data_IF_913208625007
#
_entry.id   IF_913208625007
#
_cell.length_a   1.000
_cell.length_b   1.000
_cell.length_c   1.000
_cell.angle_alpha   90.00
_cell.angle_beta   90.00
_cell.angle_gamma   90.00
#
_symmetry.space_group_name_H-M   'P 1'
#
loop_
_entity.id
_entity.type
_entity.pdbx_description
1 polymer ?
#
# COMPACT_ATOMS: atom_id res chain seq x y z
N UNK A 1 67.39 -6.84 -15.98
CA UNK A 1 66.44 -8.30 -15.96
C UNK A 1 65.59 -8.19 -14.67
N UNK A 2 64.39 -7.59 -14.57
CA UNK A 2 63.46 -7.70 -13.58
C UNK A 2 62.18 -7.67 -13.97
N UNK A 3 61.04 -8.54 -13.72
CA UNK A 3 59.94 -9.03 -13.94
C UNK A 3 58.66 -7.85 -13.69
N UNK A 4 57.97 -8.02 -15.14
CA UNK A 4 56.63 -7.18 -15.12
C UNK A 4 55.64 -8.48 -14.57
N UNK A 5 55.31 -8.52 -13.46
CA UNK A 5 53.69 -8.95 -13.00
C UNK A 5 53.61 -8.38 -11.19
N UNK A 6 52.84 -7.15 -11.45
CA UNK A 6 51.76 -6.42 -10.22
C UNK A 6 50.77 -5.54 -11.25
N UNK A 7 50.20 -6.13 -11.99
CA UNK A 7 49.10 -5.50 -12.23
C UNK A 7 47.66 -5.40 -11.00
N UNK A 8 47.98 -3.98 -10.64
CA UNK A 8 46.73 -3.85 -9.38
C UNK A 8 45.85 -3.79 -9.78
N UNK A 9 44.45 -4.84 -8.94
CA UNK A 9 43.68 -5.22 -9.51
C UNK A 9 42.40 -4.21 -8.23
N UNK A 10 42.14 -3.30 -8.46
CA UNK A 10 41.07 -2.68 -7.74
C UNK A 10 39.76 -3.36 -8.35
N UNK A 11 39.47 -4.26 -6.75
CA UNK A 11 38.23 -4.69 -6.83
C UNK A 11 37.40 -3.91 -6.50
N UNK A 12 36.61 -3.12 -7.38
CA UNK A 12 35.12 -2.21 -6.71
C UNK A 12 34.37 -3.36 -6.32
N UNK A 13 33.75 -3.72 -5.37
CA UNK A 13 32.84 -3.80 -4.40
C UNK A 13 31.44 -2.99 -4.47
N UNK A 14 30.96 -3.06 -5.79
CA UNK A 14 29.53 -2.52 -6.27
C UNK A 14 28.98 -3.01 -5.17
N UNK A 15 28.08 -2.82 -3.40
CA UNK A 15 27.31 -3.33 -3.37
C UNK A 15 25.81 -3.35 -4.15
N UNK A 16 25.04 -4.52 -4.71
CA UNK A 16 24.33 -4.45 -5.46
C UNK A 16 23.48 -4.31 -3.89
N UNK A 17 22.46 -2.89 -4.08
CA UNK A 17 21.08 -2.58 -3.24
C UNK A 17 20.38 -3.29 -3.92
N UNK A 18 19.62 -4.43 -3.32
CA UNK A 18 18.55 -5.16 -3.90
C UNK A 18 17.81 -3.89 -3.55
N UNK A 19 16.68 -3.14 -4.33
CA UNK A 19 15.57 -2.46 -3.41
C UNK A 19 14.65 -3.29 -2.79
N UNK A 20 14.85 -3.23 -1.40
CA UNK A 20 13.75 -3.78 -0.46
C UNK A 20 12.46 -2.94 -1.20
N UNK A 21 11.59 -3.82 -2.12
CA UNK A 21 10.84 -3.33 -2.29
C UNK A 21 9.85 -3.62 -0.86
N UNK A 22 9.08 -2.27 -0.69
CA UNK A 22 7.97 -2.26 0.28
C UNK A 22 6.97 -2.99 -0.20
N UNK A 23 6.95 -4.64 0.34
CA UNK A 23 6.06 -5.16 0.03
C UNK A 23 4.66 -4.13 -0.03
N UNK A 24 3.87 -3.98 -0.99
CA UNK A 24 2.62 -3.99 -0.80
C UNK A 24 1.99 -4.44 0.59
N UNK A 25 0.85 -4.18 1.36
CA UNK A 25 0.18 -4.34 2.45
C UNK A 25 -0.74 -5.65 1.97
N UNK A 26 -0.36 -6.16 1.01
CA UNK A 26 -1.19 -7.07 -0.16
C UNK A 26 -2.18 -7.72 1.26
N UNK A 27 -3.29 -8.05 1.39
CA UNK A 27 -3.82 -8.70 2.37
C UNK A 27 -4.30 -10.38 1.15
N UNK A 28 -3.00 -11.38 2.26
CA UNK A 28 -3.40 -12.87 1.21
C UNK A 28 -4.90 -12.99 1.85
N UNK A 29 -5.84 -13.00 2.36
CA UNK A 29 -7.03 -13.36 3.03
C UNK A 29 -8.12 -13.12 1.68
N UNK A 30 -8.11 -12.14 1.05
CA UNK A 30 -8.73 -11.69 0.09
C UNK A 30 -8.69 -13.15 -1.45
N UNK A 31 -7.40 -13.36 -1.54
CA UNK A 31 -7.34 -14.58 -2.48
C UNK A 31 -7.72 -16.01 -1.80
N UNK A 32 -7.92 -16.21 -0.93
CA UNK A 32 -8.12 -17.40 0.11
C UNK A 32 -9.26 -17.96 -0.12
N UNK A 33 -9.43 -19.32 0.24
CA UNK A 33 -11.20 -19.84 -0.26
C UNK A 33 -11.08 -19.76 1.22
N UNK A 34 -12.31 -19.40 2.28
CA UNK A 34 -12.81 -19.35 3.26
C UNK A 34 -13.95 -20.61 3.02
N UNK A 35 -13.62 -21.46 4.50
CA UNK A 35 -14.63 -22.45 4.62
C UNK A 35 -15.01 -22.25 6.46
N UNK A 36 -16.11 -22.42 6.66
CA UNK A 36 -17.26 -22.41 8.03
C UNK A 36 -17.40 -23.50 8.50
N UNK A 37 -17.70 -23.36 9.82
CA UNK A 37 -18.47 -24.47 10.56
C UNK A 37 -19.63 -24.84 10.21
N UNK A 38 -20.43 -23.47 9.69
CA UNK A 38 -22.11 -23.41 9.60
C UNK A 38 -22.09 -21.81 9.18
N UNK A 39 -23.55 -21.57 9.20
CA UNK A 39 -23.57 -19.99 8.82
C UNK A 39 -25.37 -19.99 8.82
N UNK A 40 -25.31 -19.03 8.97
CA UNK A 40 -27.07 -18.55 9.19
C UNK A 40 -27.39 -17.34 8.18
N UNK A 41 -28.71 -17.79 7.39
CA UNK A 41 -28.98 -17.03 6.33
C UNK A 41 -27.88 -16.24 4.88
N UNK A 42 -28.17 -15.26 4.99
CA UNK A 42 -27.07 -14.77 3.82
C UNK A 42 -25.71 -14.19 4.35
N UNK A 43 -25.61 -14.44 5.86
CA UNK A 43 -24.19 -14.17 6.49
C UNK A 43 -23.22 -15.50 6.33
N UNK A 44 -23.10 -15.83 5.12
CA UNK A 44 -22.24 -16.77 4.42
C UNK A 44 -20.60 -16.66 4.49
N UNK A 45 -19.87 -17.85 3.99
CA UNK A 45 -18.54 -17.66 4.42
C UNK A 45 -17.50 -16.93 3.78
N UNK A 46 -18.25 -16.24 2.20
CA UNK A 46 -17.90 -14.96 1.68
C UNK A 46 -17.62 -13.90 2.31
N UNK A 47 -18.34 -13.71 3.42
CA UNK A 47 -18.25 -12.68 3.94
C UNK A 47 -17.69 -12.37 5.33
N UNK A 48 -16.42 -12.97 4.77
CA UNK A 48 -15.29 -13.21 6.51
C UNK A 48 -14.05 -12.45 5.57
N UNK A 49 -14.02 -12.31 4.04
CA UNK A 49 -12.78 -12.09 3.82
C UNK A 49 -13.02 -11.05 2.27
N UNK A 50 -14.00 -10.31 2.25
CA UNK A 50 -14.58 -9.86 1.05
C UNK A 50 -13.65 -8.26 1.00
N UNK A 51 -13.43 -8.10 1.64
CA UNK A 51 -12.68 -6.89 2.06
C UNK A 51 -12.98 -5.60 2.80
N UNK A 52 -14.78 -5.74 3.43
CA UNK A 52 -15.47 -4.91 3.68
C UNK A 52 -15.27 -5.45 5.17
N UNK A 53 -14.93 -4.40 6.04
CA UNK A 53 -14.95 -3.82 7.49
C UNK A 53 -16.82 -3.63 7.56
N UNK A 54 -17.44 -3.82 7.80
CA UNK A 54 -19.16 -3.94 7.94
C UNK A 54 -19.93 -4.64 9.01
N UNK A 55 -20.70 -4.13 9.44
CA UNK A 55 -21.70 -4.08 10.12
C UNK A 55 -22.64 -5.38 9.78
N UNK A 56 -23.10 -4.82 8.29
CA UNK A 56 -23.73 -5.20 7.13
C UNK A 56 -23.32 -6.76 6.40
N UNK A 57 -21.64 -6.59 6.25
CA UNK A 57 -20.71 -7.78 5.36
C UNK A 57 -20.17 -8.62 6.51
N UNK A 58 -20.68 -9.41 7.29
CA UNK A 58 -20.26 -10.21 8.26
C UNK A 58 -20.47 -11.82 8.07
N UNK A 59 -19.80 -12.65 8.07
CA UNK A 59 -20.01 -14.28 8.90
C UNK A 59 -20.76 -13.88 9.98
N UNK A 60 -21.52 -14.98 9.98
CA UNK A 60 -22.84 -15.38 11.77
C UNK A 60 -22.69 -16.96 11.30
N UNK A 61 -22.34 -17.49 12.48
CA UNK A 61 -22.26 -19.16 12.90
C UNK A 61 -24.22 -19.46 12.68
N UNK A 62 -24.48 -20.28 12.91
CA UNK A 62 -25.64 -20.93 12.81
C UNK A 62 -26.01 -21.13 14.59
N UNK A 63 -27.34 -20.81 14.73
CA UNK A 63 -27.60 -20.65 16.46
C UNK A 63 -26.88 -21.91 17.15
N UNK A 64 -27.11 -23.20 17.02
CA UNK A 64 -26.95 -24.10 17.37
C UNK A 64 -25.25 -24.42 17.24
N UNK A 65 -24.51 -23.78 16.53
CA UNK A 65 -23.51 -24.30 16.62
C UNK A 65 -22.74 -23.99 17.66
N UNK A 66 -22.29 -25.42 18.68
CA UNK A 66 -21.17 -24.72 19.87
C UNK A 66 -19.79 -24.88 19.54
N UNK A 67 -19.13 -25.26 18.55
CA UNK A 67 -17.38 -24.87 18.45
C UNK A 67 -17.73 -24.11 17.31
N UNK A 68 -17.99 -22.66 16.50
CA UNK A 68 -17.40 -22.41 15.46
C UNK A 68 -16.47 -21.95 15.10
N UNK A 69 -16.32 -22.45 14.11
CA UNK A 69 -14.51 -22.06 13.29
C UNK A 69 -14.66 -21.24 12.02
N UNK A 70 -13.39 -20.75 11.22
CA UNK A 70 -13.35 -20.40 10.10
C UNK A 70 -12.40 -20.55 9.71
N UNK A 71 -11.88 -20.79 8.42
CA UNK A 71 -10.66 -21.43 7.80
C UNK A 71 -10.78 -20.70 6.71
N UNK A 72 -9.76 -20.08 6.18
CA UNK A 72 -8.77 -19.14 4.98
C UNK A 72 -7.81 -20.65 4.86
N UNK A 73 -7.99 -20.90 3.48
CA UNK A 73 -6.79 -21.63 2.76
C UNK A 73 -6.37 -21.13 1.46
N UNK A 74 -4.63 -20.99 1.65
CA UNK A 74 -4.39 -20.40 0.59
C UNK A 74 -3.76 -20.73 -0.50
N UNK A 75 -4.01 -20.67 -1.61
CA UNK A 75 -3.53 -21.07 -3.29
C UNK A 75 -2.17 -21.57 -3.45
N UNK A 76 -1.43 -20.85 -2.40
CA UNK A 76 0.27 -21.95 -2.22
C UNK A 76 0.58 -21.96 -1.12
N UNK A 77 1.35 -22.22 -0.74
CA UNK A 77 1.91 -22.00 0.75
C UNK A 77 2.74 -20.62 0.65
N UNK A 78 2.61 -19.65 1.97
CA UNK A 78 2.46 -18.29 1.92
C UNK A 78 3.38 -18.10 3.35
N UNK A 79 3.73 -16.97 3.17
CA UNK A 79 4.52 -16.45 4.79
C UNK A 79 3.39 -15.41 5.11
N UNK A 80 3.10 -16.02 6.73
CA UNK A 80 2.37 -15.24 7.70
C UNK A 80 2.37 -14.53 8.77
N UNK A 81 2.76 -13.22 8.61
CA UNK A 81 3.39 -12.26 9.80
C UNK A 81 2.67 -11.61 10.50
N UNK A 82 1.04 -11.27 10.55
CA UNK A 82 0.03 -11.22 11.27
C UNK A 82 -1.21 -11.33 10.47
N UNK A 83 -2.48 -11.23 11.45
CA UNK A 83 -3.91 -11.68 11.62
C UNK A 83 -4.69 -10.80 11.96
N UNK A 84 -5.33 -9.54 11.42
CA UNK A 84 -6.37 -9.05 11.66
C UNK A 84 -7.57 -9.50 11.87
N UNK A 85 -8.84 -9.76 13.08
CA UNK A 85 -9.88 -10.27 12.91
C UNK A 85 -10.40 -9.46 13.41
N UNK A 86 -11.22 -8.73 12.80
CA UNK A 86 -12.73 -7.96 12.68
C UNK A 86 -13.82 -8.27 13.07
N UNK A 87 -14.22 -8.33 14.54
CA UNK A 87 -15.54 -9.16 15.04
C UNK A 87 -16.61 -8.09 16.23
N UNK A 88 -17.73 -8.93 16.19
CA UNK A 88 -18.77 -7.84 16.71
C UNK A 88 -19.73 -7.12 16.34
N UNK A 89 -20.02 -6.21 16.93
CA UNK A 89 -20.59 -4.38 16.03
C UNK A 89 -19.59 -3.56 16.73
N UNK A 90 -19.86 -2.62 16.01
CA UNK A 90 -19.22 -1.39 16.02
C UNK A 90 -20.32 -0.63 16.96
N UNK A 91 -20.91 -0.72 16.80
CA UNK A 91 -22.10 0.62 18.07
C UNK A 91 -22.36 -0.26 19.41
N UNK A 92 -21.97 -1.76 19.34
CA UNK A 92 -22.57 -2.04 20.75
C UNK A 92 -21.43 -2.97 21.80
N UNK A 93 -21.13 -2.33 22.30
CA UNK A 93 -19.42 -2.17 23.70
C UNK A 93 -19.75 -3.86 23.76
N UNK A 94 -19.02 -4.43 24.09
CA UNK A 94 -18.76 -6.11 24.68
C UNK A 94 -18.98 -7.22 24.00
N UNK A 95 -19.72 -6.71 22.12
CA UNK A 95 -20.17 -7.51 21.68
C UNK A 95 -19.09 -8.45 20.48
N UNK A 96 -17.83 -8.23 20.36
CA UNK A 96 -16.51 -8.38 20.23
C UNK A 96 -16.32 -9.99 20.32
N UNK A 97 -15.64 -10.32 19.70
CA UNK A 97 -15.52 -11.72 20.21
C UNK A 97 -14.13 -11.74 21.82
N UNK A 98 -14.64 -12.66 22.07
CA UNK A 98 -13.96 -12.95 23.86
C UNK A 98 -13.17 -13.68 23.64
N UNK A 99 -13.20 -14.77 23.53
CA UNK A 99 -12.36 -16.09 23.72
C UNK A 99 -12.38 -16.41 22.11
N UNK A 100 -11.39 -16.76 21.74
CA UNK A 100 -10.71 -16.98 20.43
C UNK A 100 -9.75 -18.44 20.35
N UNK A 101 -9.34 -18.87 19.51
CA UNK A 101 -8.00 -19.24 19.15
C UNK A 101 -7.54 -19.44 17.79
N UNK A 102 -6.18 -18.96 17.44
CA UNK A 102 -5.67 -19.36 16.03
C UNK A 102 -4.71 -20.20 16.02
N UNK A 103 -4.86 -21.24 15.07
CA UNK A 103 -3.85 -21.93 14.23
C UNK A 103 -3.26 -22.12 13.05
N UNK A 104 -2.21 -22.45 12.67
CA UNK A 104 -1.59 -22.06 11.10
C UNK A 104 -0.98 -23.64 10.93
N UNK A 105 -1.66 -24.25 9.46
CA UNK A 105 -0.99 -25.09 8.99
C UNK A 105 0.22 -24.91 8.26
N UNK A 106 1.21 -25.51 8.85
CA UNK A 106 2.75 -25.06 8.26
C UNK A 106 3.14 -26.77 7.69
N UNK A 107 3.70 -26.93 6.53
CA UNK A 107 3.72 -27.96 6.07
C UNK A 107 2.69 -29.73 6.36
N UNK A 108 1.88 -29.03 6.03
CA UNK A 108 0.67 -30.14 6.77
C UNK A 108 0.85 -30.59 7.82
N UNK A 109 1.29 -29.47 8.88
CA UNK A 109 0.79 -29.59 10.26
C UNK A 109 0.03 -28.76 11.04
N UNK A 110 -0.99 -28.90 11.37
CA UNK A 110 -1.19 -27.97 12.52
C UNK A 110 -0.27 -27.47 13.53
N UNK A 111 -0.04 -26.18 13.96
CA UNK A 111 1.18 -25.14 15.01
C UNK A 111 -0.27 -24.70 15.85
N UNK A 112 0.08 -24.38 17.02
CA UNK A 112 -0.82 -23.36 18.13
C UNK A 112 0.41 -22.86 18.83
N UNK A 113 0.16 -21.73 19.47
CA UNK A 113 0.97 -20.47 20.23
C UNK A 113 0.40 -20.45 21.12
N UNK A 114 0.54 -20.05 22.94
CA UNK A 114 0.22 -19.29 23.64
C UNK A 114 -0.66 -18.02 23.27
N UNK A 115 0.34 -17.22 22.74
CA UNK A 115 0.35 -15.83 21.75
C UNK A 115 -1.23 -15.69 21.03
N UNK A 116 -1.68 -16.66 20.38
CA UNK A 116 -2.49 -16.51 19.20
C UNK A 116 -4.11 -17.23 20.07
N UNK A 117 -3.76 -17.53 21.43
CA UNK A 117 -5.43 -17.82 22.08
C UNK A 117 -5.40 -16.47 22.72
N UNK A 118 -6.44 -15.97 22.32
CA UNK A 118 -7.31 -14.74 22.53
C UNK A 118 -8.16 -14.84 23.54
N UNK A 119 -8.06 -14.57 24.77
CA UNK A 119 -8.58 -14.26 25.77
C UNK A 119 -9.07 -13.06 26.37
N UNK A 120 -10.89 -13.32 26.78
CA UNK A 120 -11.60 -11.97 27.42
C UNK A 120 -11.13 -10.32 26.54
N UNK A 121 -10.97 -10.85 25.24
CA UNK A 121 -11.06 -9.65 24.29
C UNK A 121 -12.19 -8.78 24.43
N UNK A 122 -11.91 -7.54 24.36
CA UNK A 122 -13.05 -6.18 24.47
C UNK A 122 -13.04 -6.03 22.88
N UNK A 123 -11.95 -5.57 22.33
CA UNK A 123 -11.66 -4.81 21.10
C UNK A 123 -12.63 -5.60 19.83
N UNK A 124 -12.94 -4.69 19.00
CA UNK A 124 -13.85 -5.17 17.99
C UNK A 124 -12.64 -5.09 16.48
N UNK A 125 -11.87 -4.96 16.77
CA UNK A 125 -10.29 -4.96 15.94
C UNK A 125 -9.73 -5.60 16.77
N UNK A 126 -9.18 -6.81 16.30
CA UNK A 126 -7.90 -7.12 17.49
C UNK A 126 -7.15 -8.24 16.47
N UNK A 127 -5.66 -7.51 16.27
CA UNK A 127 -4.04 -7.96 15.68
C UNK A 127 -3.83 -9.48 16.25
N UNK A 128 -3.17 -10.31 15.80
CA UNK A 128 -2.59 -11.24 15.78
C UNK A 128 -1.45 -11.68 15.44
N UNK A 129 -0.11 -11.47 16.18
CA UNK A 129 1.58 -11.59 15.23
C UNK A 129 1.81 -13.33 15.35
N UNK A 130 1.70 -13.88 13.98
CA UNK A 130 2.05 -15.28 13.91
C UNK A 130 3.80 -15.90 13.65
N UNK A 131 4.01 -14.77 12.56
CA UNK A 131 5.14 -15.30 11.94
C UNK A 131 5.84 -16.77 11.92
N UNK A 132 4.71 -17.36 10.73
CA UNK A 132 5.25 -18.32 10.29
C UNK A 132 5.27 -18.45 8.53
N UNK A 133 6.53 -19.34 7.77
CA UNK A 133 6.55 -19.61 6.75
C UNK A 133 5.75 -20.79 6.01
N UNK A 134 5.65 -20.59 5.00
CA UNK A 134 4.89 -21.84 4.73
C UNK A 134 3.81 -21.91 5.32
N UNK A 135 2.90 -21.46 5.55
CA UNK A 135 1.42 -21.87 5.91
C UNK A 135 0.71 -22.09 4.74
N UNK A 136 -0.33 -23.14 4.51
CA UNK A 136 -0.99 -23.17 4.05
C UNK A 136 -2.22 -22.93 4.01
N UNK A 137 -2.91 -23.04 5.60
CA UNK A 137 -4.03 -22.89 5.85
C UNK A 137 -4.19 -21.88 7.34
N UNK A 138 -4.63 -21.29 7.84
CA UNK A 138 -5.12 -20.49 9.34
C UNK A 138 -6.73 -20.95 9.53
N UNK A 139 -6.55 -21.10 10.65
CA UNK A 139 -7.74 -21.70 11.02
C UNK A 139 -8.29 -20.49 12.79
N UNK A 140 -9.54 -20.06 13.07
CA UNK A 140 -9.66 -19.48 14.16
C UNK A 140 -11.15 -20.59 14.85
N UNK A 141 -11.07 -20.50 15.79
CA UNK A 141 -11.76 -21.69 16.58
C UNK A 141 -12.50 -20.89 17.87
N UNK A 142 -13.87 -20.94 18.03
CA UNK A 142 -14.38 -20.33 19.22
C UNK A 142 -14.36 -21.68 20.18
N UNK A 143 -14.02 -21.06 21.09
CA UNK A 143 -14.30 -21.83 22.54
C UNK A 143 -15.89 -22.24 22.72
N UNK A 144 -16.35 -21.18 22.64
CA UNK A 144 -18.30 -21.25 23.45
C UNK A 144 -18.67 -20.81 21.92
N UNK A 145 -19.97 -21.67 22.18
CA UNK A 145 -21.45 -21.25 21.37
C UNK A 145 -21.50 -20.06 21.31
N UNK A 146 -21.98 -19.45 20.18
CA UNK A 146 -22.25 -17.95 19.94
C UNK A 146 -22.05 -17.45 18.15
N UNK A 147 -22.85 -16.40 18.41
CA UNK A 147 -23.45 -15.95 17.08
C UNK A 147 -22.00 -16.14 15.98
N UNK A 148 -20.96 -15.99 16.28
CA UNK A 148 -19.72 -16.02 15.70
C UNK A 148 -19.29 -14.77 14.78
N UNK A 149 -19.68 -13.48 15.51
CA UNK A 149 -19.98 -12.61 14.38
C UNK A 149 -18.36 -12.14 14.27
N UNK A 150 -17.92 -12.37 13.00
CA UNK A 150 -16.72 -11.91 12.17
C UNK A 150 -17.16 -10.81 11.19
N UNK A 151 -16.75 -9.64 10.71
CA UNK A 151 -17.03 -9.15 9.96
C UNK A 151 -15.82 -9.12 8.99
N UNK A 152 -14.16 -9.60 9.22
CA UNK A 152 -13.73 -9.15 7.82
C UNK A 152 -12.32 -10.24 8.99
N UNK A 153 -11.66 -10.88 8.25
CA UNK A 153 -10.07 -11.34 8.49
C UNK A 153 -9.27 -10.80 7.90
N UNK A 154 -8.31 -10.64 7.88
CA UNK A 154 -6.87 -10.09 7.24
C UNK A 154 -5.91 -10.39 7.51
N UNK A 155 -4.98 -11.08 6.44
CA UNK A 155 -3.79 -11.94 6.90
C UNK A 155 -3.07 -11.48 6.09
N UNK A 156 -1.72 -11.07 6.44
CA UNK A 156 -0.28 -10.08 5.68
C UNK A 156 0.85 -10.71 5.93
N UNK A 157 1.80 -10.65 5.07
CA UNK A 157 2.97 -11.23 4.87
C UNK A 157 4.25 -10.73 6.13
N UNK A 158 3.67 -9.41 6.39
CA UNK A 158 5.20 -8.87 6.87
C UNK A 158 4.50 -8.28 8.10
N UNK A 159 4.53 -7.68 9.50
CA UNK A 159 4.64 -6.83 11.10
C UNK A 159 4.29 -5.83 10.54
N UNK A 160 4.46 -5.11 9.94
CA UNK A 160 4.86 -4.01 9.39
C UNK A 160 3.17 -3.15 8.77
N UNK A 161 2.75 -4.44 8.25
CA UNK A 161 1.59 -3.48 7.54
C UNK A 161 0.51 -2.86 8.55
N UNK A 162 -0.21 -1.91 7.99
CA UNK A 162 -0.50 -1.00 8.23
C UNK A 162 -2.37 -1.69 8.27
N UNK A 163 -2.52 -2.71 7.72
CA UNK A 163 -3.70 -3.42 7.74
C UNK A 163 -5.20 -2.87 7.43
N UNK A 164 -6.10 -3.24 7.32
CA UNK A 164 -7.79 -2.91 7.04
C UNK A 164 -7.66 -2.34 8.29
N UNK A 165 -8.54 -1.02 7.91
CA UNK A 165 -9.08 0.29 8.98
C UNK A 165 -10.42 -0.29 9.22
N UNK A 166 -10.92 -0.55 10.60
CA UNK A 166 -11.67 -0.92 11.30
C UNK A 166 -12.61 0.36 11.75
N UNK A 167 -13.43 1.40 9.99
CA UNK A 167 -14.15 2.66 9.92
C UNK A 167 -14.90 2.35 10.14
N UNK A 168 -16.07 1.49 9.85
CA UNK A 168 -17.49 1.36 10.41
C UNK A 168 -17.88 1.94 9.16
N UNK A 169 -19.99 1.54 9.15
CA UNK A 169 -20.74 1.91 8.32
C UNK A 169 -21.14 2.97 8.71
N UNK A 170 -20.90 4.06 9.46
CA UNK A 170 -21.99 5.31 9.99
C UNK A 170 -20.57 6.33 9.88
N UNK A 171 -19.14 6.52 9.63
CA UNK A 171 -18.44 7.49 9.54
C UNK A 171 -17.73 6.89 8.52
N UNK A 172 -18.04 8.02 6.57
CA UNK A 172 -17.25 9.12 6.34
C UNK A 172 -16.33 9.47 8.15
N UNK A 173 -15.46 9.14 8.31
CA UNK A 173 -14.65 9.69 9.27
C UNK A 173 -13.85 10.79 8.16
N UNK A 174 -15.34 11.93 8.20
CA UNK A 174 -15.01 13.11 8.93
C UNK A 174 -13.52 12.69 9.76
N UNK A 175 -12.72 12.58 9.98
CA UNK A 175 -11.87 13.50 10.56
C UNK A 175 -12.03 15.00 10.49
N UNK A 176 -12.41 15.26 12.20
CA UNK A 176 -12.20 16.95 11.96
C UNK A 176 -10.40 17.05 11.54
N UNK A 177 -10.34 17.16 10.70
CA UNK A 177 -9.26 17.54 10.30
C UNK A 177 -9.14 19.33 9.97
N UNK A 178 -9.90 19.56 11.69
CA UNK A 178 -9.71 20.91 11.92
C UNK A 178 -8.23 21.15 12.08
N UNK A 179 -7.56 22.03 11.53
CA UNK A 179 -6.55 23.14 11.51
C UNK A 179 -6.62 23.87 12.68
N UNK A 180 -5.50 23.40 14.06
CA UNK A 180 -5.28 23.96 14.94
C UNK A 180 -4.70 24.78 14.89
N UNK A 181 -5.23 26.13 15.03
CA UNK A 181 -4.85 27.90 14.98
C UNK A 181 -3.98 27.73 15.84
N UNK A 182 -3.87 26.90 17.53
CA UNK A 182 -3.36 27.34 18.24
C UNK A 182 -1.88 26.40 18.31
N UNK A 183 -1.90 26.04 17.45
CA UNK A 183 -0.36 25.03 17.17
C UNK A 183 0.47 25.56 15.86
N UNK A 184 1.98 25.46 15.92
CA UNK A 184 2.23 25.46 14.62
C UNK A 184 1.94 24.72 13.44
N UNK A 185 1.13 25.20 12.51
CA UNK A 185 1.36 24.76 11.21
C UNK A 185 2.53 24.61 10.52
N UNK A 186 2.39 23.08 9.70
CA UNK A 186 3.78 22.85 9.02
C UNK A 186 3.60 21.95 7.90
N UNK A 187 3.57 22.59 6.57
CA UNK A 187 3.60 22.23 5.66
C UNK A 187 4.61 21.86 4.35
N UNK A 188 5.26 20.23 4.46
CA UNK A 188 6.27 19.90 3.71
C UNK A 188 5.50 18.96 2.11
N UNK A 189 6.79 19.03 1.60
CA UNK A 189 6.52 17.87 0.44
C UNK A 189 6.77 16.70 1.38
N UNK A 190 5.80 15.52 1.63
CA UNK A 190 5.11 14.41 2.39
C UNK A 190 6.25 13.52 1.31
N UNK A 191 6.67 13.66 -0.59
CA UNK A 191 7.42 12.31 -0.62
C UNK A 191 9.03 13.00 -0.22
N UNK A 192 9.27 14.50 -0.37
CA UNK A 192 10.63 15.28 -0.08
C UNK A 192 11.07 15.88 -1.07
N UNK A 193 12.62 16.19 -0.68
CA UNK A 193 13.13 17.13 -1.42
C UNK A 193 14.72 16.32 -2.20
N UNK A 194 14.79 17.25 -3.06
CA UNK A 194 16.36 16.74 -4.21
C UNK A 194 17.26 17.27 -3.10
N UNK A 195 18.06 16.45 -2.91
CA UNK A 195 19.39 17.04 -2.11
C UNK A 195 20.18 18.36 -3.03
N UNK A 196 20.40 18.06 -4.08
CA UNK A 196 21.55 19.33 -4.35
C UNK A 196 20.29 20.53 -5.11
N UNK A 197 19.02 20.58 -4.75
CA UNK A 197 18.04 22.00 -4.70
C UNK A 197 17.34 22.81 -4.08
N UNK A 198 16.95 23.58 -3.95
CA UNK A 198 16.31 24.04 -3.28
C UNK A 198 15.15 23.11 -2.03
N UNK A 199 15.08 23.85 -1.01
CA UNK A 199 14.44 22.91 -0.23
C UNK A 199 13.70 23.61 1.04
N UNK A 200 12.24 23.83 0.82
CA UNK A 200 11.56 25.08 1.71
C UNK A 200 10.08 24.10 2.33
N UNK A 201 9.57 24.24 3.70
CA UNK A 201 8.26 24.00 4.29
C UNK A 201 7.94 25.54 4.26
N UNK A 202 6.34 25.36 4.93
CA UNK A 202 5.39 26.36 4.81
C UNK A 202 5.25 26.42 6.25
N UNK A 203 5.25 27.39 6.99
CA UNK A 203 4.77 27.53 8.03
C UNK A 203 3.75 28.94 8.55
N UNK A 204 2.81 29.03 8.00
CA UNK A 204 2.26 30.22 7.84
C UNK A 204 1.32 30.94 8.91
N UNK A 205 1.83 30.42 10.33
CA UNK A 205 1.00 30.95 11.43
C UNK A 205 2.20 31.20 12.46
N UNK A 206 3.45 30.63 12.37
CA UNK A 206 5.03 30.82 13.12
C UNK A 206 5.38 32.13 12.54
N UNK A 207 5.60 33.10 13.80
CA UNK A 207 6.01 34.69 13.28
C UNK A 207 7.77 34.32 12.88
N UNK A 208 8.04 35.50 12.64
CA UNK A 208 9.27 35.59 11.74
C UNK A 208 10.78 35.74 13.02
N UNK A 209 11.84 34.64 12.86
CA UNK A 209 13.08 34.72 13.55
C UNK A 209 12.02 33.34 14.68
N UNK A 210 10.91 32.53 14.38
CA UNK A 210 10.87 31.45 15.45
C UNK A 210 11.94 30.29 14.70
N UNK A 211 12.80 29.52 15.34
CA UNK A 211 13.49 28.57 15.40
C UNK A 211 12.94 27.30 15.02
N UNK A 212 13.41 26.90 13.88
CA UNK A 212 12.94 25.26 13.71
C UNK A 212 14.29 24.41 13.30
N UNK A 213 13.65 23.15 13.37
CA UNK A 213 14.79 22.02 13.64
C UNK A 213 14.73 20.84 12.75
N UNK A 214 15.43 20.64 11.91
CA UNK A 214 15.28 19.17 11.67
C UNK A 214 15.91 18.14 12.12
N UNK A 215 15.59 16.84 12.00
CA UNK A 215 15.82 15.82 12.91
C UNK A 215 15.93 14.69 12.00
N UNK A 216 16.57 13.37 11.74
CA UNK A 216 16.08 12.08 11.52
C UNK A 216 15.06 11.20 12.36
N UNK A 217 13.97 11.02 11.95
CA UNK A 217 12.49 10.22 12.40
C UNK A 217 13.30 9.30 13.57
N UNK A 218 13.01 9.78 14.85
CA UNK A 218 12.77 8.81 15.79
C UNK A 218 14.74 8.73 16.87
N UNK A 219 15.63 9.87 16.08
CA UNK A 219 16.26 10.38 16.68
C UNK A 219 16.05 11.83 18.01
N UNK A 220 17.51 12.26 18.50
CA UNK A 220 17.23 13.19 19.32
C UNK A 220 18.12 14.14 18.97
N UNK A 221 19.10 13.50 18.28
CA UNK A 221 20.08 14.46 17.60
C UNK A 221 19.44 15.56 16.16
N UNK A 222 19.96 16.71 16.48
CA UNK A 222 19.50 17.91 15.35
C UNK A 222 20.29 17.66 14.61
N UNK A 223 19.73 17.75 13.19
CA UNK A 223 20.90 17.60 11.70
C UNK A 223 21.18 19.32 10.87
N UNK A 224 19.84 19.53 11.28
CA UNK A 224 19.84 21.18 10.70
C UNK A 224 19.14 22.12 11.77
N UNK A 225 19.41 23.39 11.69
CA UNK A 225 18.49 24.48 12.13
C UNK A 225 18.66 25.81 11.25
N UNK A 226 17.27 26.27 11.91
CA UNK A 226 17.24 27.41 10.91
C UNK A 226 15.89 28.51 11.27
N UNK A 227 15.50 29.24 10.57
CA UNK A 227 14.81 30.47 11.01
C UNK A 227 13.30 30.56 9.95
N UNK A 228 12.20 30.97 10.61
CA UNK A 228 11.40 31.33 9.64
C UNK A 228 11.49 32.93 9.07
N UNK A 229 11.23 32.98 8.30
CA UNK A 229 11.04 34.21 7.23
C UNK A 229 9.80 34.24 6.13
N UNK A 230 8.83 34.70 6.22
CA UNK A 230 8.23 35.57 5.34
C UNK A 230 6.98 34.09 5.46
N UNK A 231 6.97 33.34 6.76
CA UNK A 231 6.35 32.35 7.34
C UNK A 231 6.89 31.33 5.88
N UNK A 232 8.12 30.96 5.92
CA UNK A 232 8.97 30.03 5.21
C UNK A 232 10.26 29.37 6.00
N UNK A 233 10.41 28.08 6.16
CA UNK A 233 11.35 27.90 6.73
C UNK A 233 12.45 27.46 5.65
N UNK A 234 14.04 27.70 5.28
CA UNK A 234 14.51 27.40 3.90
C UNK A 234 15.73 26.32 4.82
N UNK A 235 15.87 25.17 4.16
CA UNK A 235 16.96 24.57 4.67
C UNK A 235 17.51 23.76 3.70
N UNK A 236 17.89 24.89 2.18
CA UNK A 236 18.31 23.93 1.50
C UNK A 236 20.06 23.86 1.32
N UNK A 237 20.70 24.65 2.03
CA UNK A 237 21.86 24.17 2.52
C UNK A 237 22.38 22.64 3.30
N UNK A 238 21.45 22.44 3.98
CA UNK A 238 21.19 20.87 4.27
C UNK A 238 21.46 19.84 3.10
N UNK A 239 22.32 19.37 3.00
CA UNK A 239 22.93 18.26 1.84
C UNK A 239 23.44 16.77 2.67
N UNK A 240 22.12 16.08 2.99
CA UNK A 240 22.76 14.77 3.68
C UNK A 240 23.21 13.93 2.35
N UNK A 241 24.21 13.15 3.01
CA UNK A 241 24.00 11.91 1.87
C UNK A 241 23.05 11.15 2.32
N UNK A 242 23.28 10.66 0.81
CA UNK A 242 21.49 9.39 0.22
C UNK A 242 21.65 8.62 1.44
N UNK A 243 20.32 8.26 2.00
CA UNK A 243 20.14 7.36 2.32
C UNK A 243 18.45 7.10 2.58
N UNK A 244 18.26 5.69 3.75
CA UNK A 244 16.74 5.98 3.51
C UNK A 244 16.11 6.55 4.53
N UNK A 245 16.80 7.00 5.51
CA UNK A 245 16.51 8.26 6.72
C UNK A 245 15.09 9.19 6.05
N UNK A 246 14.25 8.76 6.29
CA UNK A 246 13.70 10.27 6.82
C UNK A 246 13.67 11.31 7.78
N UNK A 247 13.75 12.35 7.62
CA UNK A 247 13.69 13.56 8.30
C UNK A 247 11.91 14.37 8.67
N UNK A 248 12.08 14.82 10.01
CA UNK A 248 11.30 15.51 10.42
C UNK A 248 11.11 16.95 10.71
N UNK A 249 10.52 17.74 10.55
CA UNK A 249 10.34 19.68 10.66
C UNK A 249 10.39 19.44 12.07
N UNK A 250 10.65 20.24 13.13
CA UNK A 250 9.98 20.62 14.78
C UNK A 250 9.97 21.78 14.54
N UNK A 251 9.23 22.63 14.82
CA UNK A 251 8.52 24.51 15.64
C UNK A 251 8.73 24.26 16.71
N UNK A 252 8.86 25.30 17.48
CA UNK A 252 8.27 25.42 18.90
C UNK A 252 8.65 26.56 19.45
N UNK A 253 8.02 27.21 20.30
CA UNK A 253 8.32 28.84 20.63
C UNK A 253 7.03 29.73 20.31
N UNK A 254 7.40 30.68 20.94
CA UNK A 254 6.19 31.72 20.57
C UNK A 254 5.00 31.52 20.98
N UNK A 255 3.99 31.77 20.72
CA UNK A 255 2.47 31.65 21.34
C UNK A 255 1.18 30.35 20.93
N UNK A 256 2.32 29.64 20.05
CA UNK A 256 1.78 28.35 19.40
C UNK A 256 2.25 27.46 20.45
N UNK A 257 1.71 25.98 20.54
CA UNK A 257 1.81 25.05 20.60
C UNK A 257 2.91 24.28 19.83
N UNK A 258 3.72 23.46 20.45
CA UNK A 258 4.57 22.46 19.55
C UNK A 258 4.28 21.80 18.24
N UNK A 259 4.76 21.44 17.47
CA UNK A 259 4.33 20.84 16.38
C UNK A 259 6.20 20.13 15.60
N UNK A 260 5.13 19.00 15.09
CA UNK A 260 6.12 18.18 13.96
C UNK A 260 5.72 17.83 12.58
N UNK A 261 6.43 18.16 12.09
CA UNK A 261 5.91 17.66 10.27
C UNK A 261 5.63 16.13 10.03
N UNK A 262 5.34 15.86 9.03
CA UNK A 262 5.09 14.65 8.21
C UNK A 262 6.44 14.43 7.77
N UNK A 263 7.27 12.65 8.21
CA UNK A 263 8.37 12.81 7.83
C UNK A 263 8.68 12.64 6.25
N UNK A 264 9.44 13.38 5.72
CA UNK A 264 9.98 13.25 4.31
C UNK A 264 11.39 12.53 4.03
N UNK A 265 11.93 12.05 2.45
CA UNK A 265 12.75 11.98 2.44
C UNK A 265 13.98 13.17 1.82
N UNK A 266 15.03 13.13 1.91
CA UNK A 266 15.92 14.26 1.32
C UNK A 266 17.50 13.27 0.20
N UNK A 267 16.59 13.40 -0.84
CA UNK A 267 18.03 12.30 -1.89
C UNK A 267 17.93 12.74 -3.27
N UNK A 268 19.09 12.63 -3.36
CA UNK A 268 19.77 12.87 -5.11
C UNK A 268 18.52 12.70 -6.14
N UNK A 269 18.22 11.62 -6.02
CA UNK A 269 17.50 10.97 -7.45
C UNK A 269 16.10 10.09 -6.74
N UNK A 270 15.22 11.45 -5.90
CA UNK A 270 14.11 10.90 -5.50
C UNK A 270 13.46 11.13 -6.28
N UNK A 271 12.70 11.44 -7.49
CA UNK A 271 11.88 11.31 -8.28
C UNK A 271 11.90 9.81 -9.25
N UNK A 272 13.37 9.51 -9.94
CA UNK A 272 13.19 8.17 -10.20
C UNK A 272 12.83 6.89 -9.47
N UNK A 273 13.36 7.23 -7.92
CA UNK A 273 12.86 6.47 -7.10
C UNK A 273 11.72 5.77 -6.60
N UNK A 274 10.63 7.61 -6.29
CA UNK A 274 9.48 7.33 -6.09
C UNK A 274 8.16 7.87 -6.84
N UNK A 275 8.85 8.46 -7.58
CA UNK A 275 7.34 8.57 -8.55
C UNK A 275 7.43 7.76 -10.14
N UNK A 276 8.68 7.79 -10.74
CA UNK A 276 8.40 7.54 -12.18
C UNK A 276 7.78 6.06 -12.29
N UNK A 277 8.24 4.81 -11.55
CA UNK A 277 7.51 4.13 -11.78
C UNK A 277 5.73 3.64 -11.28
N UNK A 278 5.60 4.56 -10.15
CA UNK A 278 3.66 4.67 -9.91
C UNK A 278 3.63 5.64 -11.24
N UNK A 279 3.90 6.44 -12.16
CA UNK A 279 3.29 7.35 -12.79
C UNK A 279 3.33 6.72 -14.43
N UNK A 280 3.97 5.74 -14.41
CA UNK A 280 4.33 4.79 -15.88
C UNK A 280 3.13 3.62 -15.66
N UNK A 281 2.97 3.13 -14.47
CA UNK A 281 1.72 2.70 -13.91
C UNK A 281 0.91 2.41 -13.73
N UNK A 282 0.28 3.85 -13.64
CA UNK A 282 -1.07 4.96 -13.49
C UNK A 282 -1.62 4.70 -14.95
N UNK A 283 -0.45 5.20 -16.25
CA UNK A 283 -0.49 5.14 -17.65
C UNK A 283 -0.96 3.89 -17.98
N UNK A 284 -0.38 2.70 -17.58
CA UNK A 284 -0.42 0.85 -17.92
C UNK A 284 -1.75 0.66 -17.63
N UNK A 285 -2.71 0.95 -16.30
CA UNK A 285 -3.47 0.85 -15.47
C UNK A 285 -4.76 1.59 -16.18
N UNK A 286 -4.58 2.65 -17.10
CA UNK A 286 -5.76 3.55 -17.71
C UNK A 286 -5.46 3.25 -18.62
N UNK A 287 -5.20 2.57 -19.58
CA UNK A 287 -5.13 2.20 -21.07
C UNK A 287 -6.69 1.33 -21.28
N UNK A 288 -7.27 1.94 -22.22
CA UNK A 288 -8.67 1.52 -22.68
C UNK A 288 -8.31 0.26 -22.78
N UNK A 289 -9.35 -0.45 -22.62
CA UNK A 289 -10.05 -1.93 -22.65
C UNK A 289 -8.71 -3.19 -22.24
N UNK A 290 -7.62 -2.61 -21.83
CA UNK A 290 -6.89 -3.58 -21.62
C UNK A 290 -6.05 -2.98 -20.10
N UNK A 291 -6.26 -1.47 -20.22
CA UNK A 291 -5.95 -1.47 -18.44
C UNK A 291 -6.64 -2.43 -17.17
N UNK A 292 -6.39 -1.80 -16.31
CA UNK A 292 -7.15 -2.39 -15.01
C UNK A 292 -8.98 -2.47 -15.18
N UNK A 293 -9.39 -1.87 -16.24
CA UNK A 293 -10.81 -2.08 -16.33
C UNK A 293 -10.95 -2.51 -17.93
N UNK A 294 -11.69 -3.00 -18.37
CA UNK A 294 -12.12 -3.29 -19.91
C UNK A 294 -13.32 -2.56 -20.32
N UNK A 295 -13.05 -1.34 -20.19
CA UNK A 295 -13.90 -0.03 -21.19
C UNK A 295 -13.18 0.59 -21.49
N UNK A 296 -13.35 1.35 -22.82
CA UNK A 296 -12.92 2.90 -23.01
C UNK A 296 -13.61 3.93 -22.78
N UNK A 297 -13.36 5.26 -22.95
CA UNK A 297 -14.39 6.61 -23.20
C UNK A 297 -13.39 6.94 -24.54
N UNK A 298 -14.35 7.64 -25.25
CA UNK A 298 -14.46 8.19 -26.62
C UNK A 298 -13.46 7.27 -27.48
N UNK A 299 -13.06 6.49 -27.05
CA UNK A 299 -12.96 5.46 -28.38
C UNK A 299 -10.82 5.11 -28.51
N UNK A 300 -10.32 5.95 -27.40
CA UNK A 300 -8.94 6.15 -27.13
C UNK A 300 -7.96 5.47 -26.33
N UNK A 301 -6.70 5.57 -26.72
CA UNK A 301 -5.41 4.55 -26.01
C UNK A 301 -5.37 4.12 -24.40
N UNK A 302 -6.07 5.40 -23.73
CA UNK A 302 -6.15 5.67 -22.53
C UNK A 302 -7.86 6.52 -22.34
N UNK A 303 -8.33 5.42 -20.88
CA UNK A 303 -9.52 6.06 -20.53
C UNK A 303 -10.30 7.82 -20.59
N UNK A 304 -9.21 8.58 -20.70
CA UNK A 304 -9.60 10.30 -20.27
C UNK A 304 -10.39 10.36 -21.75
N UNK A 305 -9.93 9.80 -22.80
CA UNK A 305 -10.70 9.92 -24.21
C UNK A 305 -10.19 11.42 -24.58
N UNK A 306 -9.01 12.49 -24.54
CA UNK A 306 -8.32 13.02 -24.91
C UNK A 306 -6.72 12.36 -25.64
N UNK A 307 -6.87 12.19 -27.27
CA UNK A 307 -6.09 11.44 -27.70
C UNK A 307 -4.72 11.54 -28.02
N UNK A 308 -4.53 12.94 -27.63
CA UNK A 308 -2.81 12.65 -28.25
C UNK A 308 -2.15 14.17 -27.92
N UNK A 309 -2.79 15.04 -27.32
CA UNK A 309 -2.61 16.59 -27.13
C UNK A 309 -1.47 16.79 -26.34
N UNK A 310 -1.48 16.19 -24.75
CA UNK A 310 -0.60 16.57 -23.70
C UNK A 310 0.00 15.44 -23.57
N UNK A 311 -0.47 13.94 -23.50
CA UNK A 311 0.11 13.03 -22.75
C UNK A 311 1.34 11.74 -23.51
N UNK A 312 0.91 12.45 -24.96
CA UNK A 312 1.65 11.57 -25.84
C UNK A 312 3.64 12.68 -26.05
N UNK A 313 3.19 13.37 -26.03
CA UNK A 313 4.46 14.48 -26.03
C UNK A 313 5.04 14.83 -24.70
N UNK A 314 4.50 14.36 -23.58
CA UNK A 314 5.01 13.98 -22.36
C UNK A 314 5.86 13.08 -22.09
N UNK A 315 5.03 12.14 -22.91
CA UNK A 315 5.54 10.75 -22.18
C UNK A 315 7.05 10.35 -23.27
N UNK A 316 7.16 11.18 -24.30
CA UNK A 316 8.46 11.24 -25.07
C UNK A 316 9.41 12.11 -24.66
N UNK A 317 8.97 13.15 -23.96
CA UNK A 317 10.07 14.19 -23.06
C UNK A 317 10.46 13.02 -21.76
N UNK A 318 9.60 12.72 -21.15
CA UNK A 318 9.53 11.67 -20.02
C UNK A 318 10.73 10.59 -20.41
N UNK A 319 10.84 10.11 -21.31
CA UNK A 319 11.27 8.78 -22.23
C UNK A 319 12.74 9.47 -22.64
N UNK A 320 12.88 10.68 -23.31
CA UNK A 320 14.28 11.10 -23.71
C UNK A 320 14.99 12.14 -22.35
N UNK A 321 14.22 11.86 -21.04
CA UNK A 321 14.90 12.85 -19.80
C UNK A 321 16.11 11.79 -19.39
N UNK A 322 16.17 10.35 -19.60
CA UNK A 322 16.94 9.18 -19.09
C UNK A 322 16.44 7.59 -19.55
N UNK A 323 16.57 7.99 -20.58
CA UNK A 323 16.30 6.56 -21.66
C UNK A 323 16.58 5.21 -20.82
N UNK A 324 17.88 5.18 -20.64
CA UNK A 324 18.48 4.21 -19.64
C UNK A 324 17.87 3.71 -18.53
N UNK A 325 17.43 5.18 -17.65
CA UNK A 325 16.69 4.15 -16.67
C UNK A 325 15.56 3.57 -17.00
N UNK A 326 14.84 4.36 -17.70
CA UNK A 326 13.06 4.17 -18.02
C UNK A 326 13.70 3.00 -18.86
N UNK A 327 14.23 2.49 -19.41
CA UNK A 327 14.32 1.19 -20.26
C UNK A 327 14.66 -0.40 -19.08
N UNK A 328 15.22 -0.07 -18.04
CA UNK A 328 15.38 -0.19 -16.96
C UNK A 328 14.59 -0.82 -15.85
N UNK A 329 13.61 -0.01 -16.26
CA UNK A 329 12.23 0.32 -15.18
C UNK A 329 11.87 -1.57 -15.18
N UNK A 330 10.96 -1.66 -14.26
CA UNK A 330 10.10 -2.90 -14.39
C UNK A 330 8.43 -2.57 -14.97
N UNK A 331 8.73 -3.62 -16.55
CA UNK A 331 7.35 -3.68 -17.22
C UNK A 331 6.50 -4.20 -16.92
N UNK A 332 5.09 -3.74 -16.85
CA UNK A 332 4.20 -4.51 -15.94
C UNK A 332 3.34 -5.16 -17.72
N UNK A 333 3.41 -4.25 -18.84
CA UNK A 333 2.68 -4.92 -20.25
C UNK A 333 3.45 -5.87 -20.86
N UNK A 334 1.90 -6.77 -21.17
CA UNK A 334 2.78 -7.96 -21.26
C UNK A 334 1.88 -8.35 -22.61
N UNK A 335 2.72 -7.90 -23.90
CA UNK A 335 1.68 -7.72 -25.12
C UNK A 335 1.03 -9.28 -25.45
N UNK A 336 1.35 -10.39 -25.41
CA UNK A 336 1.04 -11.33 -25.50
C UNK A 336 0.04 -12.19 -24.83
N UNK A 337 0.07 -11.82 -23.71
CA UNK A 337 -0.79 -11.90 -22.90
C UNK A 337 -2.12 -11.19 -22.86
N UNK A 338 -2.14 -10.22 -23.36
CA UNK A 338 -3.09 -8.95 -23.04
C UNK A 338 -3.76 -9.67 -24.65
N UNK A 339 -3.01 -9.50 -26.10
CA UNK A 339 -3.67 -10.38 -26.98
C UNK A 339 -4.29 -10.97 -26.86
N UNK A 340 -4.05 -12.56 -25.96
CA UNK A 340 -4.56 -13.43 -25.94
C UNK A 340 -5.99 -12.94 -25.09
N UNK A 341 -5.68 -12.31 -23.93
CA UNK A 341 -7.14 -11.80 -23.06
C UNK A 341 -8.17 -11.43 -23.99
N UNK A 342 -7.72 -10.23 -24.75
CA UNK A 342 -8.65 -9.38 -25.89
C UNK A 342 -9.39 -10.01 -26.68
N UNK A 343 -8.79 -10.62 -27.22
CA UNK A 343 -9.09 -11.77 -28.60
C UNK A 343 -9.85 -13.28 -28.10
N UNK A 344 -9.86 -13.02 -26.89
CA UNK A 344 -10.86 -14.55 -26.26
C UNK A 344 -12.01 -14.22 -26.79
N UNK A 345 -13.07 -15.04 -27.38
CA UNK A 345 -14.42 -15.40 -27.20
C UNK A 345 -15.12 -14.60 -26.05
N UNK A 346 -14.67 -15.08 -25.02
CA UNK A 346 -15.45 -14.90 -23.59
C UNK A 346 -14.88 -13.41 -23.02
N UNK A 347 -14.34 -12.75 -23.98
CA UNK A 347 -13.97 -11.16 -23.20
C UNK A 347 -15.25 -10.37 -23.16
N UNK A 348 -15.11 -9.99 -21.90
CA UNK A 348 -16.19 -9.06 -21.34
C UNK A 348 -16.42 -7.64 -21.95
N UNK A 349 -16.74 -7.17 -22.80
CA UNK A 349 -16.47 -5.37 -22.80
C UNK A 349 -17.64 -4.79 -22.39
N UNK A 350 -16.83 -3.51 -21.10
CA UNK A 350 -17.62 -2.89 -20.45
C UNK A 350 -18.18 -1.28 -21.86
N UNK A 351 -19.34 -1.50 -22.11
CA UNK A 351 -19.77 -0.80 -22.88
C UNK A 351 -19.89 0.77 -22.12
N UNK A 352 -19.48 1.51 -22.02
CA UNK A 352 -19.68 3.17 -21.09
C UNK A 352 -19.03 4.11 -21.80
N UNK A 353 -19.85 5.09 -22.12
CA UNK A 353 -19.12 6.12 -22.64
C UNK A 353 -18.35 5.86 -24.53
N UNK A 354 -17.94 4.81 -24.60
CA UNK A 354 -17.77 4.22 -25.96
C UNK A 354 -18.44 4.43 -27.15
N UNK A 355 -18.17 4.77 -28.45
CA UNK A 355 -18.51 4.80 -29.63
C UNK A 355 -18.75 3.35 -30.13
N UNK A 356 -19.23 3.15 -31.54
CA UNK A 356 -19.18 2.03 -32.08
C UNK A 356 -17.86 1.70 -32.31
N UNK A 357 -17.13 0.01 -32.78
CA UNK A 357 -15.67 -0.05 -33.17
C UNK A 357 -14.61 -0.02 -32.30
N UNK A 358 -14.67 0.15 -31.19
CA UNK A 358 -13.75 0.18 -30.06
C UNK A 358 -13.10 -1.19 -30.31
N UNK A 359 -13.90 -2.45 -29.95
CA UNK A 359 -13.68 -4.03 -29.93
C UNK A 359 -12.61 -4.13 -31.03
N UNK A 360 -13.00 -3.53 -32.67
CA UNK A 360 -13.11 -3.51 -33.45
C UNK A 360 -11.43 -3.24 -33.58
N UNK A 361 -11.18 -2.00 -33.20
CA UNK A 361 -10.06 -1.00 -33.26
C UNK A 361 -9.09 -1.89 -32.45
N UNK A 362 -9.53 -2.15 -31.03
CA UNK A 362 -8.13 -3.00 -29.80
C UNK A 362 -8.06 -4.60 -30.28
N UNK A 363 -9.31 -4.94 -31.29
CA UNK A 363 -8.66 -6.10 -31.96
C UNK A 363 -7.43 -6.63 -33.08
N UNK A 364 -7.64 -5.37 -34.20
CA UNK A 364 -6.93 -4.85 -35.20
C UNK A 364 -5.39 -4.59 -34.23
N UNK A 365 -5.33 -3.69 -33.43
CA UNK A 365 -4.20 -3.53 -32.99
C UNK A 365 -3.29 -4.64 -32.56
N UNK A 366 -3.75 -5.76 -31.90
CA UNK A 366 -2.81 -6.95 -31.62
C UNK A 366 -3.18 -7.80 -32.96
N UNK A 367 -2.95 -7.33 -34.41
CA UNK A 367 -2.80 -8.25 -35.42
C UNK A 367 -1.42 -7.16 -35.70
N UNK A 368 -0.87 -6.19 -35.45
CA UNK A 368 0.68 -5.78 -35.39
C UNK A 368 1.53 -6.37 -34.77
N UNK A 369 2.70 -6.18 -35.17
CA UNK A 369 3.93 -6.54 -34.93
C UNK A 369 4.14 -6.28 -33.62
N UNK A 370 4.39 -6.85 -32.26
CA UNK A 370 4.82 -6.87 -31.23
C UNK A 370 5.61 -5.70 -31.12
N UNK A 371 5.84 -4.45 -29.67
CA UNK A 371 6.52 -3.91 -29.76
C UNK A 371 7.77 -4.39 -29.38
N UNK A 372 8.81 -3.67 -30.13
CA UNK A 372 10.36 -4.52 -29.47
C UNK A 372 11.03 -4.12 -27.86
N UNK A 373 11.10 -5.71 -27.14
CA UNK A 373 11.24 -5.38 -26.06
C UNK A 373 12.64 -4.64 -26.02
#
# INVERSE_FOLDING_TARGET
>A
MLNPKTLLALSLFYPLFVPVAQAADVNLAESAVVSVSSHRGSYTADKVNDGIVSDASRWLAAKGDSKPWVELAFTQPTKVGMIDVFSGWKTEAGSSLRDFDVSVEVNGTWKRHDDWNIRKNTKSSKRIYIEQVNVTKVRLELLRAGAARIREIAVYNNKEALGLQDVGEAAVQTEDYGIRFSQHQIGVNQIGYFTGRPKRFTAPLSADGTEFKLREQGDSEIVYMGFIEGGIGDFSSFQPVDSAARYVIELSGGELTSNTSDPFLIRANLDQEQYWQAATDFLNDVRSVVGTHPSAYGGCGFRDGTYYDAIVPSLVLFYLSDPEFINSMPRQIDWQAEKARVTAPDFVYIRDGAGPGVMDAARGYYQLEPPKA
#
